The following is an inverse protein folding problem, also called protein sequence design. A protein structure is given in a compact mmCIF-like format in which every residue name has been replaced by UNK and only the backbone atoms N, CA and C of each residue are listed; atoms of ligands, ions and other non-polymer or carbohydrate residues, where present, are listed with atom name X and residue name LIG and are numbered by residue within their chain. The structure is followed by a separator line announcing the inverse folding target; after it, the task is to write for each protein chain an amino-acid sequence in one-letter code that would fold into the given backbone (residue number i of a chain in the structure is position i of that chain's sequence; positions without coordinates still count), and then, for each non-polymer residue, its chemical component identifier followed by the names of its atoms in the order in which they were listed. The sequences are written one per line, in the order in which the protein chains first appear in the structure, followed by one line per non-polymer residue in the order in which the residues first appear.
data_IF_669142435588
#
_entry.id   IF_669142435588
#
_cell.length_a   1.000
_cell.length_b   1.000
_cell.length_c   1.000
_cell.angle_alpha   90.00
_cell.angle_beta   90.00
_cell.angle_gamma   90.00
#
_symmetry.space_group_name_H-M   'P 1'
#
loop_
_entity.id
_entity.type
_entity.pdbx_description
1 polymer ?
#
# COMPACT_ATOMS: atom_id res chain seq x y z
N UNK A 1 -43.27 -1.46 -34.13
CA UNK A 1 -42.65 -1.17 -32.73
C UNK A 1 -43.84 -1.81 -30.96
N UNK A 2 -43.29 -2.01 -30.81
CA UNK A 2 -44.65 -2.63 -29.49
C UNK A 2 -44.81 -1.35 -28.71
N UNK A 3 -46.08 -1.26 -28.68
CA UNK A 3 -46.50 -0.14 -28.03
C UNK A 3 -46.34 -0.77 -26.46
N UNK A 4 -45.71 0.19 -25.92
CA UNK A 4 -45.35 0.23 -24.31
C UNK A 4 -46.90 1.18 -23.60
N UNK A 5 -47.27 0.21 -22.20
CA UNK A 5 -48.48 0.50 -21.92
C UNK A 5 -48.24 1.92 -21.32
N UNK A 6 -49.13 2.73 -21.73
CA UNK A 6 -48.74 4.46 -20.80
C UNK A 6 -48.07 4.66 -19.37
N UNK A 7 -48.22 3.36 -18.71
CA UNK A 7 -47.38 3.54 -17.38
C UNK A 7 -46.50 2.85 -17.18
N UNK A 8 -45.89 2.61 -18.74
CA UNK A 8 -44.77 1.46 -18.94
C UNK A 8 -43.72 2.57 -19.18
N UNK A 9 -44.76 3.84 -19.68
CA UNK A 9 -43.69 4.70 -20.87
C UNK A 9 -43.79 6.27 -19.49
N UNK A 10 -43.95 6.07 -18.37
CA UNK A 10 -44.33 7.42 -17.55
C UNK A 10 -42.81 6.49 -16.78
N UNK A 11 -42.91 5.57 -16.32
CA UNK A 11 -41.82 5.00 -15.44
C UNK A 11 -40.81 5.42 -15.94
N UNK A 12 -40.44 4.31 -17.21
CA UNK A 12 -39.11 4.53 -17.77
C UNK A 12 -38.48 6.40 -17.58
N UNK A 13 -39.55 7.25 -18.51
CA UNK A 13 -38.85 9.05 -17.96
C UNK A 13 -38.61 9.29 -16.60
N UNK A 14 -39.70 8.76 -15.51
CA UNK A 14 -38.81 9.09 -14.10
C UNK A 14 -37.87 8.32 -14.30
N UNK A 15 -37.63 6.91 -14.52
CA UNK A 15 -36.32 6.10 -13.91
C UNK A 15 -35.15 7.01 -14.96
N UNK A 16 -35.07 7.68 -16.15
CA UNK A 16 -34.41 7.75 -17.08
C UNK A 16 -34.02 9.33 -16.62
N UNK A 17 -35.07 10.50 -15.78
CA UNK A 17 -34.39 11.67 -15.46
C UNK A 17 -33.23 12.21 -14.30
N UNK A 18 -32.89 13.41 -14.82
CA UNK A 18 -31.30 13.84 -13.84
C UNK A 18 -31.86 14.37 -13.35
N UNK A 19 -33.14 14.55 -12.47
CA UNK A 19 -33.89 15.13 -11.19
C UNK A 19 -33.47 13.71 -10.28
N UNK A 20 -33.70 11.98 -10.81
CA UNK A 20 -33.53 11.17 -9.92
C UNK A 20 -32.19 11.14 -9.51
N UNK A 21 -31.60 11.31 -10.63
CA UNK A 21 -29.60 11.46 -10.88
C UNK A 21 -29.24 12.19 -9.81
N UNK A 22 -29.69 13.56 -9.34
CA UNK A 22 -29.70 14.28 -8.32
C UNK A 22 -29.82 14.01 -6.97
N UNK A 23 -30.97 13.59 -6.98
CA UNK A 23 -31.50 13.08 -5.73
C UNK A 23 -30.83 12.12 -5.12
N UNK A 24 -30.89 10.61 -6.03
CA UNK A 24 -29.77 10.03 -5.63
C UNK A 24 -28.38 10.07 -5.37
N UNK A 25 -27.85 11.05 -5.79
CA UNK A 25 -26.85 10.98 -5.35
C UNK A 25 -26.39 12.09 -4.20
N UNK A 26 -27.59 13.33 -3.90
CA UNK A 26 -27.65 13.36 -2.62
C UNK A 26 -28.00 12.36 -1.34
N UNK A 27 -28.95 11.22 -1.51
CA UNK A 27 -29.10 10.22 -0.77
C UNK A 27 -27.68 10.04 -0.65
N UNK A 28 -27.19 9.04 -1.49
CA UNK A 28 -25.32 8.41 -1.39
C UNK A 28 -24.96 9.03 -0.22
N UNK A 29 -24.48 10.89 -0.70
CA UNK A 29 -23.66 11.38 -0.17
C UNK A 29 -24.38 11.54 1.61
N UNK A 30 -25.06 12.00 1.82
CA UNK A 30 -26.05 11.42 3.05
C UNK A 30 -25.85 10.61 3.76
N UNK A 31 -25.76 8.84 3.25
CA UNK A 31 -25.84 7.63 3.29
C UNK A 31 -24.30 7.36 3.65
N UNK A 32 -22.74 7.64 3.10
CA UNK A 32 -21.87 7.81 3.52
C UNK A 32 -21.18 8.70 4.52
N UNK A 33 -21.91 9.55 5.13
CA UNK A 33 -21.70 10.41 6.45
C UNK A 33 -21.23 9.79 7.70
N UNK A 34 -22.08 9.17 7.78
CA UNK A 34 -22.23 8.28 9.39
C UNK A 34 -20.95 7.10 8.96
N UNK A 35 -20.43 6.41 8.11
CA UNK A 35 -19.69 5.60 7.80
C UNK A 35 -17.89 6.52 7.98
N UNK A 36 -17.83 7.87 7.49
CA UNK A 36 -16.86 9.08 7.81
C UNK A 36 -16.56 8.87 9.12
N UNK A 37 -17.68 9.20 9.87
CA UNK A 37 -17.90 10.08 11.33
C UNK A 37 -17.21 9.06 12.33
N UNK A 38 -17.74 7.45 12.08
CA UNK A 38 -17.93 6.91 13.14
C UNK A 38 -16.73 5.69 12.91
N UNK A 39 -16.06 5.60 12.13
CA UNK A 39 -14.79 4.43 11.65
C UNK A 39 -15.35 3.44 11.08
N UNK A 40 -16.33 2.75 11.26
CA UNK A 40 -16.90 1.80 11.10
C UNK A 40 -17.12 1.21 9.83
N UNK A 41 -16.61 0.14 9.00
CA UNK A 41 -17.44 -0.44 7.68
C UNK A 41 -18.28 0.00 6.44
N UNK A 42 -19.39 1.62 7.27
CA UNK A 42 -20.48 1.53 7.00
C UNK A 42 -20.41 2.19 5.64
N UNK A 43 -19.78 2.30 4.71
CA UNK A 43 -19.29 2.57 3.44
C UNK A 43 -19.86 1.04 2.28
N UNK A 44 -19.99 -0.19 3.29
CA UNK A 44 -20.59 -1.65 2.51
C UNK A 44 -22.07 -1.59 3.07
N UNK A 45 -23.03 -0.24 4.05
CA UNK A 45 -24.33 -0.75 4.33
C UNK A 45 -24.95 -1.27 3.41
N UNK A 46 -26.01 -2.17 3.72
CA UNK A 46 -27.20 -2.73 2.70
C UNK A 46 -28.06 -1.64 1.88
N UNK A 47 -27.82 0.19 2.73
CA UNK A 47 -28.35 1.17 2.23
C UNK A 47 -27.67 1.38 1.21
N UNK A 48 -26.65 1.97 1.43
CA UNK A 48 -25.58 2.60 0.47
C UNK A 48 -25.23 1.62 -0.79
N UNK A 49 -25.19 0.27 -1.04
CA UNK A 49 -25.51 -0.54 -2.20
C UNK A 49 -26.63 -0.43 -3.04
N UNK A 50 -27.67 -0.54 -1.92
CA UNK A 50 -29.14 -0.25 -2.84
C UNK A 50 -29.23 1.21 -3.68
N UNK A 51 -28.96 2.52 -2.68
CA UNK A 51 -28.55 3.62 -3.75
C UNK A 51 -27.83 3.29 -4.65
N UNK A 52 -26.40 3.22 -4.70
CA UNK A 52 -25.46 3.11 -5.75
C UNK A 52 -25.54 1.69 -7.14
N UNK A 53 -27.10 0.90 -7.11
CA UNK A 53 -27.87 -0.05 -7.81
C UNK A 53 -28.56 0.84 -8.52
N UNK A 54 -29.62 1.97 -8.12
CA UNK A 54 -30.18 2.54 -8.46
C UNK A 54 -29.88 3.50 -9.17
N UNK A 55 -28.58 4.48 -8.72
CA UNK A 55 -27.83 4.83 -9.50
C UNK A 55 -27.43 4.52 -10.95
N UNK A 56 -26.73 3.41 -11.30
CA UNK A 56 -26.13 2.77 -12.07
C UNK A 56 -27.72 2.29 -12.73
N UNK A 57 -28.49 1.84 -12.55
CA UNK A 57 -29.58 1.54 -13.34
C UNK A 57 -30.15 3.17 -14.06
N UNK A 58 -30.27 4.29 -12.72
CA UNK A 58 -30.83 5.54 -13.60
C UNK A 58 -29.47 5.80 -14.72
N UNK A 59 -28.36 5.77 -14.06
CA UNK A 59 -27.49 6.35 -15.53
C UNK A 59 -27.35 5.72 -16.62
N UNK A 60 -28.08 3.99 -16.78
CA UNK A 60 -27.90 3.20 -18.04
C UNK A 60 -29.35 3.62 -18.79
N UNK A 61 -30.31 4.26 -18.19
CA UNK A 61 -31.52 4.77 -18.66
C UNK A 61 -31.42 5.62 -19.37
N UNK A 62 -30.84 6.86 -18.17
CA UNK A 62 -30.42 8.06 -19.13
C UNK A 62 -29.30 8.04 -20.55
N UNK A 63 -28.33 7.25 -19.94
CA UNK A 63 -27.15 7.44 -21.44
C UNK A 63 -28.22 6.79 -22.05
N UNK A 64 -28.89 5.48 -22.41
CA UNK A 64 -29.84 4.90 -23.67
C UNK A 64 -30.36 5.98 -24.09
N UNK A 65 -31.36 6.76 -23.33
CA UNK A 65 -32.00 7.52 -23.61
C UNK A 65 -31.63 8.76 -24.50
N UNK A 66 -30.32 9.04 -24.28
CA UNK A 66 -29.93 10.16 -24.91
C UNK A 66 -28.82 9.71 -26.10
N UNK A 67 -28.41 8.59 -26.12
CA UNK A 67 -27.26 7.94 -26.80
C UNK A 67 -26.97 8.63 -27.82
N UNK A 68 -27.92 8.94 -29.21
CA UNK A 68 -27.56 9.27 -30.14
C UNK A 68 -27.79 11.11 -30.25
N UNK A 69 -27.64 12.01 -29.01
CA UNK A 69 -27.42 12.96 -28.64
C UNK A 69 -25.92 13.76 -27.63
N UNK A 70 -25.71 13.00 -27.32
CA UNK A 70 -24.79 13.08 -26.28
C UNK A 70 -23.58 13.08 -26.96
N UNK A 71 -23.00 13.89 -26.77
CA UNK A 71 -21.25 13.86 -27.89
C UNK A 71 -20.66 13.15 -27.09
N UNK A 72 -19.75 12.29 -28.08
CA UNK A 72 -19.14 11.15 -27.87
C UNK A 72 -18.04 11.12 -26.20
N UNK A 73 -17.80 12.26 -26.10
CA UNK A 73 -16.57 12.42 -24.86
C UNK A 73 -17.57 12.29 -23.67
N UNK A 74 -18.52 13.12 -23.54
CA UNK A 74 -19.26 12.72 -22.54
C UNK A 74 -20.26 11.68 -22.16
N UNK A 75 -20.70 11.05 -23.53
CA UNK A 75 -20.60 9.31 -23.69
C UNK A 75 -19.75 8.40 -23.19
N UNK A 76 -18.23 8.86 -23.18
CA UNK A 76 -17.08 7.87 -22.56
C UNK A 76 -16.92 8.10 -21.44
N UNK A 77 -18.11 9.44 -20.65
CA UNK A 77 -17.61 9.48 -19.18
C UNK A 77 -18.80 8.67 -18.64
N UNK A 78 -19.62 8.60 -19.16
CA UNK A 78 -20.86 7.99 -18.71
C UNK A 78 -20.62 6.62 -18.67
N UNK A 79 -19.68 5.97 -19.38
CA UNK A 79 -19.40 4.77 -19.64
C UNK A 79 -18.60 4.05 -18.33
N UNK A 80 -17.56 5.37 -18.35
CA UNK A 80 -16.55 4.90 -17.35
C UNK A 80 -17.45 5.25 -16.07
N UNK A 81 -17.96 6.17 -15.27
CA UNK A 81 -18.98 6.24 -14.44
C UNK A 81 -19.67 5.18 -14.15
N UNK A 82 -20.19 4.47 -15.05
CA UNK A 82 -20.86 3.36 -14.84
C UNK A 82 -20.18 1.80 -14.38
N UNK A 83 -18.95 2.04 -15.05
CA UNK A 83 -18.02 0.86 -14.71
C UNK A 83 -17.76 1.00 -13.48
N UNK A 84 -17.71 2.41 -12.85
CA UNK A 84 -16.42 2.38 -11.48
C UNK A 84 -17.80 2.41 -10.45
N UNK A 85 -18.93 2.45 -10.56
CA UNK A 85 -19.97 2.42 -9.52
C UNK A 85 -20.24 0.64 -9.37
N UNK A 86 -20.46 0.18 -11.01
CA UNK A 86 -20.34 -1.59 -10.57
C UNK A 86 -19.31 -2.09 -10.14
N UNK A 87 -17.86 -1.41 -10.20
CA UNK A 87 -16.75 -1.86 -9.63
C UNK A 87 -17.10 -1.70 -8.29
N UNK A 88 -17.09 -0.53 -7.31
CA UNK A 88 -17.56 -0.85 -6.53
C UNK A 88 -18.50 -1.61 -5.28
N UNK A 89 -20.04 -1.99 -6.68
CA UNK A 89 -20.60 -3.00 -5.56
C UNK A 89 -19.88 -4.13 -5.69
N UNK A 90 -19.17 -4.88 -6.87
CA UNK A 90 -18.86 -5.83 -7.16
C UNK A 90 -17.89 -6.18 -5.73
N UNK A 91 -16.74 -4.91 -5.92
CA UNK A 91 -16.22 -4.96 -4.25
C UNK A 91 -16.87 -5.15 -2.73
N UNK A 92 -17.88 -5.07 -2.97
CA UNK A 92 -18.63 -5.82 -1.39
C UNK A 92 -18.70 -7.32 -1.55
N UNK A 93 -18.34 -7.94 -2.79
CA UNK A 93 -18.47 -9.48 -2.63
C UNK A 93 -16.69 -9.88 -2.28
N UNK A 94 -15.73 -8.94 -2.14
CA UNK A 94 -14.74 -8.96 -1.03
C UNK A 94 -14.74 -9.49 0.30
N UNK A 95 -13.79 -9.15 0.46
CA UNK A 95 -13.32 -9.69 2.34
C UNK A 95 -12.37 -8.71 2.76
N UNK A 96 -11.60 -8.55 3.98
CA UNK A 96 -11.02 -8.56 4.32
C UNK A 96 -10.68 -9.50 5.78
N UNK A 97 -9.58 -10.10 5.84
CA UNK A 97 -9.10 -10.47 6.81
C UNK A 97 -7.69 -10.22 7.89
N UNK A 98 -7.35 -10.86 8.95
CA UNK A 98 -5.99 -10.62 9.73
C UNK A 98 -5.89 -11.63 10.14
N UNK A 99 -4.06 -11.82 10.26
CA UNK A 99 -3.49 -12.59 10.97
C UNK A 99 -2.25 -12.20 11.69
N UNK A 100 -1.90 -12.50 12.91
CA UNK A 100 -0.80 -12.45 13.40
C UNK A 100 0.29 -13.84 13.07
N UNK A 101 1.55 -14.16 12.76
CA UNK A 101 1.93 -15.12 12.40
C UNK A 101 3.64 -15.07 13.39
N UNK A 102 3.97 -15.66 14.24
CA UNK A 102 5.77 -15.56 14.46
C UNK A 102 6.35 -16.21 13.18
N UNK A 103 7.52 -15.80 13.77
CA UNK A 103 8.74 -15.92 12.87
C UNK A 103 8.73 -17.72 12.42
N UNK A 104 9.22 -18.32 11.56
CA UNK A 104 9.19 -19.56 11.82
C UNK A 104 7.75 -20.59 11.81
N UNK A 105 6.98 -19.97 12.14
CA UNK A 105 5.81 -20.48 12.44
C UNK A 105 4.52 -20.06 10.92
N UNK A 106 3.74 -20.94 11.60
CA UNK A 106 2.58 -20.88 9.87
C UNK A 106 0.70 -21.21 10.61
N UNK A 107 0.00 -20.61 10.25
CA UNK A 107 -1.23 -21.12 10.54
C UNK A 107 -2.50 -21.57 9.24
N UNK A 108 -3.10 -22.11 9.10
CA UNK A 108 -4.06 -22.08 7.91
C UNK A 108 -5.20 -21.43 7.67
N UNK A 109 -5.70 -20.78 9.39
CA UNK A 109 -7.02 -19.87 9.28
C UNK A 109 -6.49 -18.51 9.76
N UNK A 110 -7.23 -17.47 9.56
CA UNK A 110 -7.45 -16.61 9.32
C UNK A 110 -8.95 -15.60 9.52
N UNK A 111 -8.83 -14.46 10.73
CA UNK A 111 -10.19 -13.62 11.16
C UNK A 111 -10.77 -12.95 9.88
N UNK A 112 -11.89 -13.21 9.96
CA UNK A 112 -12.51 -12.80 8.72
C UNK A 112 -13.61 -11.71 9.59
N UNK A 113 -13.41 -10.10 9.54
CA UNK A 113 -13.69 -9.33 9.93
C UNK A 113 -15.28 -8.91 9.68
N UNK A 114 -16.03 -9.43 8.31
CA UNK A 114 -17.32 -9.80 7.96
C UNK A 114 -17.51 -10.61 8.20
N UNK A 115 -17.32 -11.78 9.17
CA UNK A 115 -17.65 -12.83 9.72
C UNK A 115 -17.82 -13.13 10.98
N UNK A 116 -16.61 -12.22 11.15
CA UNK A 116 -16.27 -12.21 12.92
C UNK A 116 -16.17 -13.85 13.38
N UNK A 117 -14.74 -14.03 12.51
CA UNK A 117 -14.40 -15.38 12.82
C UNK A 117 -13.68 -16.32 12.35
N UNK A 118 -13.22 -16.75 12.67
CA UNK A 118 -11.59 -17.96 12.10
C UNK A 118 -12.16 -18.48 10.86
N UNK A 119 -11.98 -18.57 9.18
CA UNK A 119 -11.81 -19.28 7.96
C UNK A 119 -10.91 -19.64 7.85
N UNK A 120 -10.94 -21.15 7.44
CA UNK A 120 -9.93 -21.79 6.76
C UNK A 120 -9.33 -20.76 5.82
N UNK A 121 -7.71 -20.55 5.32
CA UNK A 121 -7.66 -20.11 3.98
C UNK A 121 -7.33 -20.62 2.79
N UNK A 122 -7.23 -22.34 3.04
CA UNK A 122 -7.11 -23.39 1.89
C UNK A 122 -5.82 -23.46 1.78
N UNK A 123 -4.67 -23.02 2.62
CA UNK A 123 -3.38 -23.53 2.26
C UNK A 123 -2.54 -23.31 3.79
N UNK A 124 -1.52 -23.63 4.21
CA UNK A 124 -0.82 -23.18 5.46
C UNK A 124 -0.15 -22.07 4.81
N UNK A 125 -0.64 -20.85 5.58
CA UNK A 125 0.15 -19.89 5.46
C UNK A 125 1.20 -19.51 6.33
N UNK A 126 3.11 -19.42 5.76
CA UNK A 126 3.69 -19.10 7.58
C UNK A 126 4.83 -18.25 6.95
N UNK A 127 5.50 -17.54 8.03
CA UNK A 127 6.34 -16.94 7.99
C UNK A 127 7.37 -17.68 7.73
N UNK A 128 8.32 -17.38 7.16
CA UNK A 128 9.25 -17.72 6.55
C UNK A 128 10.62 -17.12 7.44
N UNK A 129 10.68 -15.83 6.92
CA UNK A 129 11.64 -14.54 7.38
C UNK A 129 10.94 -13.22 7.82
N UNK A 130 11.54 -13.03 8.33
CA UNK A 130 11.38 -11.10 8.78
C UNK A 130 13.00 -10.60 8.88
N UNK A 131 12.34 -10.00 7.81
CA UNK A 131 13.66 -8.86 6.86
C UNK A 131 13.95 -7.59 7.43
N UNK A 132 14.54 -6.92 8.51
CA UNK A 132 14.80 -5.62 8.92
C UNK A 132 15.87 -5.28 8.01
N UNK A 133 15.97 -4.15 7.73
CA UNK A 133 17.49 -3.27 7.27
C UNK A 133 16.71 -1.86 8.06
N UNK A 134 17.98 -1.51 8.69
CA UNK A 134 18.26 -0.53 9.63
C UNK A 134 19.19 0.69 8.40
N UNK A 135 18.76 2.13 8.78
CA UNK A 135 19.70 2.65 8.52
C UNK A 135 21.17 3.04 9.38
N UNK A 136 22.07 3.71 8.69
CA UNK A 136 23.39 4.00 9.25
C UNK A 136 22.78 4.69 10.26
N UNK A 137 23.02 4.15 11.29
CA UNK A 137 23.35 4.54 12.93
C UNK A 137 23.90 5.42 13.23
N UNK A 138 24.00 6.62 13.85
CA UNK A 138 24.96 7.24 14.28
C UNK A 138 25.27 6.95 15.52
N UNK A 139 26.63 6.69 16.13
CA UNK A 139 27.09 6.15 17.15
C UNK A 139 28.17 6.41 17.68
N UNK A 140 28.70 7.32 19.30
CA UNK A 140 29.61 7.38 19.90
C UNK A 140 30.25 6.34 20.25
N UNK A 141 31.61 6.18 20.17
CA UNK A 141 32.62 4.68 20.53
C UNK A 141 33.32 5.24 21.49
N UNK A 142 33.46 5.04 22.73
CA UNK A 142 34.47 5.11 23.32
C UNK A 142 35.60 4.19 23.46
N UNK A 143 36.90 4.30 23.35
CA UNK A 143 38.21 3.32 23.38
C UNK A 143 38.72 3.45 24.54
N UNK A 144 38.93 2.23 25.12
CA UNK A 144 39.84 2.18 26.20
C UNK A 144 40.82 1.28 25.84
N UNK A 145 42.17 1.53 26.63
CA UNK A 145 43.40 0.51 26.84
C UNK A 145 43.53 0.50 28.79
N UNK A 146 42.70 -1.00 28.82
CA UNK A 146 42.72 -0.93 29.90
C UNK A 146 41.87 0.07 30.87
N UNK A 147 41.82 0.55 31.80
CA UNK A 147 41.16 1.34 32.38
C UNK A 147 41.06 2.65 32.15
N UNK A 148 42.15 3.39 30.97
CA UNK A 148 41.98 4.71 30.50
C UNK A 148 41.57 5.11 29.34
N UNK A 149 40.35 6.28 29.57
CA UNK A 149 39.97 6.49 27.87
C UNK A 149 40.86 6.97 27.28
N UNK A 150 41.02 6.46 26.06
CA UNK A 150 42.04 7.05 25.35
C UNK A 150 42.24 7.54 23.95
N UNK A 151 40.24 7.18 23.64
CA UNK A 151 39.73 7.77 22.74
C UNK A 151 38.28 7.85 22.44
N UNK A 152 37.65 9.02 21.90
CA UNK A 152 36.17 8.68 21.56
C UNK A 152 35.64 8.99 20.26
N UNK A 153 35.10 8.49 19.23
CA UNK A 153 34.76 8.64 18.02
C UNK A 153 33.21 8.49 17.80
N UNK A 154 32.86 9.66 17.33
CA UNK A 154 32.14 9.48 16.04
C UNK A 154 31.26 9.13 15.15
N UNK A 155 30.79 8.42 14.65
CA UNK A 155 30.83 7.62 13.17
C UNK A 155 28.95 7.28 12.97
N UNK A 156 28.83 6.81 11.86
CA UNK A 156 27.43 5.96 11.23
C UNK A 156 28.36 4.40 11.52
N UNK A 157 27.03 3.49 11.78
CA UNK A 157 27.14 2.06 11.47
C UNK A 157 27.63 1.96 10.09
N UNK A 158 28.33 0.66 9.78
CA UNK A 158 29.17 0.83 8.62
C UNK A 158 30.56 1.80 8.09
N UNK A 159 30.34 2.64 8.72
CA UNK A 159 31.92 3.28 8.92
C UNK A 159 32.90 2.88 9.76
N UNK A 160 33.99 3.70 9.49
CA UNK A 160 35.52 3.05 10.33
C UNK A 160 36.07 4.16 11.08
N UNK A 161 37.02 3.71 11.97
CA UNK A 161 38.00 4.86 12.42
C UNK A 161 39.30 3.99 12.57
N UNK A 162 40.67 4.81 12.63
CA UNK A 162 41.97 4.40 12.46
C UNK A 162 42.39 4.43 14.21
N UNK A 163 43.16 3.68 14.89
CA UNK A 163 43.56 3.31 16.13
C UNK A 163 45.49 3.08 15.90
N UNK A 164 45.74 3.53 16.44
CA UNK A 164 47.28 3.14 16.06
C UNK A 164 47.85 2.06 15.32
N UNK A 165 47.89 1.82 14.03
CA UNK A 165 47.97 0.15 13.31
C UNK A 165 46.85 -0.38 13.10
N UNK A 166 45.73 -0.01 13.63
CA UNK A 166 44.44 -0.95 13.67
C UNK A 166 43.51 0.21 12.61
N UNK A 167 42.24 -0.18 12.30
CA UNK A 167 41.40 0.06 11.97
C UNK A 167 39.93 -0.62 12.25
N UNK A 168 39.12 0.09 13.09
CA UNK A 168 37.79 -0.45 13.42
C UNK A 168 36.85 0.47 13.33
N UNK A 169 36.02 -1.16 12.07
CA UNK A 169 34.79 -0.55 12.00
C UNK A 169 33.62 -1.11 12.60
N UNK A 170 32.68 0.10 12.84
CA UNK A 170 31.07 -0.37 13.30
C UNK A 170 30.27 -1.04 12.70
N UNK A 171 30.03 -2.03 12.73
CA UNK A 171 29.22 -2.74 12.06
C UNK A 171 28.04 -2.87 12.01
N UNK A 172 27.32 -3.08 13.11
CA UNK A 172 25.34 -3.21 13.52
C UNK A 172 25.37 -3.05 14.89
N UNK A 173 24.40 -1.97 15.38
CA UNK A 173 24.01 -1.70 16.32
C UNK A 173 23.02 -2.68 16.22
N UNK A 174 22.97 -3.69 17.91
CA UNK A 174 21.37 -4.46 18.33
C UNK A 174 20.57 -3.49 17.85
N UNK A 175 19.17 -3.50 17.99
CA UNK A 175 18.39 -2.28 18.06
C UNK A 175 17.33 -2.86 19.78
N UNK A 176 18.10 -4.29 20.19
CA UNK A 176 17.03 -4.54 21.08
C UNK A 176 17.71 -4.96 22.35
N UNK A 177 19.00 -4.70 22.07
CA UNK A 177 20.41 -4.75 22.99
C UNK A 177 20.98 -3.20 22.37
N UNK A 178 21.37 -2.29 24.23
CA UNK A 178 22.74 -1.60 23.64
C UNK A 178 23.88 -2.23 23.37
N UNK A 179 24.20 -2.88 22.53
CA UNK A 179 25.29 -3.66 22.31
C UNK A 179 25.74 -3.20 20.13
N UNK A 180 27.13 -2.60 20.27
CA UNK A 180 27.54 -2.36 18.82
C UNK A 180 28.97 -3.47 19.00
N UNK A 181 28.42 -4.48 17.31
CA UNK A 181 29.48 -4.77 16.71
C UNK A 181 30.43 -4.41 16.19
N UNK A 182 31.42 -4.64 16.23
CA UNK A 182 32.77 -4.74 15.53
C UNK A 182 33.49 -5.03 15.00
N UNK A 183 34.19 -4.97 13.99
CA UNK A 183 35.50 -5.61 13.26
C UNK A 183 36.70 -4.64 13.48
N UNK A 184 37.87 -5.57 13.93
CA UNK A 184 39.16 -4.89 13.71
C UNK A 184 40.07 -5.37 12.83
N UNK A 185 40.91 -4.91 11.67
CA UNK A 185 41.57 -4.45 10.75
C UNK A 185 43.00 -4.31 11.10
N UNK A 186 44.02 -5.08 10.66
CA UNK A 186 45.58 -4.44 10.92
C UNK A 186 45.90 -4.94 9.59
N UNK A 187 46.40 -3.86 8.76
CA UNK A 187 47.00 -3.55 7.58
C UNK A 187 45.82 -3.95 6.62
N UNK A 188 44.49 -3.56 6.60
CA UNK A 188 43.71 -3.98 5.83
C UNK A 188 43.20 -5.87 6.02
N UNK A 189 43.40 -6.28 6.53
CA UNK A 189 43.33 -8.08 7.04
C UNK A 189 42.91 -7.86 8.01
N UNK A 190 41.33 -8.76 7.94
CA UNK A 190 40.24 -9.08 9.22
C UNK A 190 41.06 -9.63 10.35
N UNK A 191 41.45 -8.87 11.64
CA UNK A 191 42.49 -9.77 12.54
C UNK A 191 41.55 -10.16 13.67
N UNK A 192 39.53 -9.60 14.00
CA UNK A 192 39.15 -10.19 14.87
C UNK A 192 37.76 -9.50 14.38
N UNK A 193 36.59 -9.84 15.60
CA UNK A 193 35.57 -9.21 16.22
C UNK A 193 35.19 -8.81 17.39
N UNK A 194 34.45 -7.82 17.89
CA UNK A 194 34.37 -7.90 19.21
C UNK A 194 33.10 -6.93 19.40
N UNK A 195 31.98 -6.95 20.69
CA UNK A 195 31.49 -5.95 20.75
C UNK A 195 31.37 -5.19 22.10
N UNK A 196 30.15 -4.25 22.27
CA UNK A 196 30.88 -3.43 23.20
C UNK A 196 30.36 -3.69 24.82
N UNK A 197 29.88 -4.43 24.93
CA UNK A 197 29.23 -5.37 26.30
C UNK A 197 29.84 -6.36 27.18
N UNK A 198 30.92 -6.57 25.96
CA UNK A 198 32.04 -7.78 26.39
C UNK A 198 31.30 -9.33 25.96
N UNK A 199 30.32 -9.23 25.29
CA UNK A 199 29.73 -10.66 25.46
C UNK A 199 30.44 -11.55 23.88
N UNK A 200 30.82 -10.90 23.05
CA UNK A 200 31.56 -11.61 21.86
C UNK A 200 33.19 -10.78 21.90
N UNK A 201 33.80 -11.83 21.92
CA UNK A 201 35.35 -10.71 22.04
C UNK A 201 36.20 -12.08 21.18
N UNK A 202 36.39 -11.94 19.91
CA UNK A 202 37.29 -12.59 19.13
C UNK A 202 38.33 -12.16 18.35
N UNK A 203 39.69 -11.59 19.42
CA UNK A 203 40.82 -10.69 18.47
C UNK A 203 42.13 -11.45 19.50
N UNK A 204 42.61 -10.95 18.72
CA UNK A 204 43.83 -12.12 19.21
C UNK A 204 44.32 -11.33 20.88
N UNK A 205 45.07 -12.37 21.60
CA UNK A 205 45.07 -11.63 23.22
C UNK A 205 46.50 -10.44 23.52
N UNK A 206 47.39 -10.06 22.56
CA UNK A 206 47.82 -8.69 22.08
C UNK A 206 46.76 -7.19 21.90
N UNK A 207 45.86 -7.34 21.77
CA UNK A 207 44.92 -6.57 20.86
C UNK A 207 44.98 -5.77 22.50
N UNK A 208 45.47 -4.49 22.55
CA UNK A 208 45.24 -4.01 23.65
C UNK A 208 44.50 -2.58 23.50
N UNK A 209 43.15 -2.26 23.16
CA UNK A 209 41.78 -2.02 23.21
C UNK A 209 40.44 -3.01 23.61
N UNK A 210 39.66 -2.00 24.32
CA UNK A 210 38.63 -2.54 24.64
C UNK A 210 37.73 -1.11 23.94
N UNK A 211 35.89 -1.53 23.47
CA UNK A 211 35.31 -0.05 23.33
C UNK A 211 34.21 -0.05 24.01
N UNK A 212 33.67 0.94 24.26
CA UNK A 212 31.99 1.30 25.12
C UNK A 212 31.58 2.16 24.33
N UNK A 213 30.26 1.72 24.10
CA UNK A 213 29.22 2.22 23.46
C UNK A 213 28.65 3.65 24.42
N UNK A 214 28.93 4.53 23.88
CA UNK A 214 28.85 5.80 24.43
C UNK A 214 27.47 6.85 24.40
N UNK A 215 27.19 6.71 23.67
CA UNK A 215 25.76 7.05 23.19
C UNK A 215 25.28 6.75 21.49
N UNK A 216 24.24 6.24 21.34
CA UNK A 216 23.47 6.03 19.44
C UNK A 216 22.03 6.55 19.66
N UNK A 217 21.77 6.64 18.27
CA UNK A 217 20.23 7.21 18.00
C UNK A 217 19.83 6.13 18.21
N UNK A 218 18.47 6.15 18.26
CA UNK A 218 17.07 4.88 17.97
C UNK A 218 17.63 4.49 16.38
N UNK A 219 17.37 3.46 16.20
CA UNK A 219 17.66 2.89 14.77
C UNK A 219 16.57 3.14 14.10
N UNK A 220 16.53 3.66 13.21
CA UNK A 220 15.13 3.71 12.08
C UNK A 220 15.12 2.61 10.89
N UNK A 221 14.10 1.92 10.61
CA UNK A 221 13.53 0.99 10.11
C UNK A 221 13.96 1.56 8.29
N UNK A 222 14.61 1.40 7.61
CA UNK A 222 14.76 1.64 6.23
C UNK A 222 13.80 0.59 5.04
N UNK A 223 13.60 -0.84 5.73
CA UNK A 223 13.02 -1.90 4.86
C UNK A 223 12.34 -2.17 5.26
N UNK A 224 11.16 -3.06 5.26
CA UNK A 224 11.07 -4.18 6.51
C UNK A 224 10.32 -5.36 5.00
N UNK A 225 10.56 -6.11 4.97
CA UNK A 225 9.99 -7.35 4.16
C UNK A 225 9.61 -8.37 4.50
N UNK A 226 8.63 -9.27 4.63
CA UNK A 226 8.37 -10.55 5.20
C UNK A 226 8.25 -11.55 4.01
N UNK A 227 9.13 -12.81 4.44
CA UNK A 227 8.70 -13.68 3.58
C UNK A 227 7.94 -15.08 3.79
N UNK A 228 7.04 -15.06 2.87
CA UNK A 228 6.08 -15.81 2.95
C UNK A 228 6.13 -16.79 2.23
N UNK A 229 5.20 -18.58 2.21
CA UNK A 229 5.55 -19.78 2.47
C UNK A 229 3.97 -20.03 2.30
N UNK A 230 3.72 -20.81 1.42
CA UNK A 230 1.98 -21.45 1.54
C UNK A 230 2.44 -22.57 1.28
N UNK A 231 1.70 -23.49 1.87
CA UNK A 231 1.52 -25.47 1.53
C UNK A 231 0.64 -25.34 1.30
N UNK A 232 0.13 -26.77 0.99
CA UNK A 232 -0.77 -27.71 0.85
C UNK A 232 -0.17 -29.16 1.78
N UNK A 233 -0.15 -29.42 3.31
CA UNK A 233 0.61 -30.27 3.58
C UNK A 233 2.67 -30.39 3.42
N UNK A 234 2.68 -31.48 2.44
CA UNK A 234 4.38 -31.40 1.97
C UNK A 234 4.49 -30.63 0.92
N UNK A 235 3.37 -30.44 -0.21
CA UNK A 235 3.44 -29.27 -1.36
C UNK A 235 3.75 -27.66 -1.18
N UNK A 236 4.63 -27.07 -1.74
CA UNK A 236 4.77 -25.53 -1.41
C UNK A 236 3.74 -24.94 -2.94
N UNK A 237 2.84 -24.65 -2.47
CA UNK A 237 1.93 -24.18 -3.42
C UNK A 237 2.20 -22.50 -3.76
N UNK A 238 2.93 -21.52 -3.37
CA UNK A 238 3.46 -20.49 -3.29
C UNK A 238 4.26 -19.94 -2.22
N UNK A 239 5.47 -19.10 -2.82
CA UNK A 239 6.11 -18.61 -1.83
C UNK A 239 6.51 -16.98 -2.65
N UNK A 240 6.57 -16.26 -1.70
CA UNK A 240 7.32 -14.95 -2.56
C UNK A 240 6.92 -13.73 -0.66
N UNK A 241 7.45 -12.31 -1.29
CA UNK A 241 7.77 -11.49 -0.42
C UNK A 241 6.78 -10.23 -0.16
N UNK A 242 5.99 -10.12 1.25
CA UNK A 242 5.26 -8.60 1.29
C UNK A 242 6.27 -7.70 1.74
N UNK A 243 6.06 -6.31 1.30
CA UNK A 243 6.17 -5.28 1.69
C UNK A 243 5.46 -4.24 2.55
N UNK A 244 5.75 -2.97 2.78
CA UNK A 244 4.98 -1.66 3.15
C UNK A 244 4.15 -1.30 1.78
N UNK A 245 4.77 -1.46 0.94
CA UNK A 245 3.98 -0.56 -0.42
C UNK A 245 3.83 -1.72 -1.85
N UNK A 246 4.55 -2.97 -1.22
CA UNK A 246 4.37 -4.41 -2.30
C UNK A 246 3.90 -5.68 -1.87
N UNK A 247 2.36 -5.54 -1.59
CA UNK A 247 1.64 -6.54 -1.05
C UNK A 247 2.23 -8.19 -1.98
N UNK A 248 2.51 -8.95 -1.34
CA UNK A 248 2.49 -10.50 -1.85
C UNK A 248 0.69 -11.10 -2.71
N UNK A 249 1.15 -11.26 -3.92
CA UNK A 249 -0.41 -11.97 -4.25
C UNK A 249 -0.89 -13.09 -4.31
N UNK A 250 -1.52 -14.07 -4.09
CA UNK A 250 -2.27 -15.53 -4.24
C UNK A 250 -3.10 -15.88 -4.17
N UNK A 251 -3.72 -16.34 -4.91
CA UNK A 251 -5.13 -16.74 -5.36
C UNK A 251 -5.90 -15.70 -5.20
N UNK A 252 -5.77 -14.40 -6.07
CA UNK A 252 -7.12 -13.43 -5.94
C UNK A 252 -7.14 -12.32 -4.87
N UNK A 253 -6.18 -12.74 -3.49
CA UNK A 253 -6.18 -12.04 -2.30
C UNK A 253 -4.85 -11.68 -1.99
N UNK A 254 -4.37 -10.20 -1.90
CA UNK A 254 -3.87 -9.36 -1.57
C UNK A 254 -3.02 -9.70 0.09
N UNK A 255 -1.75 -9.83 0.36
CA UNK A 255 -1.28 -9.98 1.33
C UNK A 255 -0.13 -8.52 1.89
N UNK A 256 -0.88 -7.91 2.81
CA UNK A 256 -0.31 -6.76 3.32
C UNK A 256 0.09 -6.59 5.20
N UNK A 257 1.48 -6.23 4.70
CA UNK A 257 2.27 -6.31 5.91
C UNK A 257 1.46 -4.90 6.91
N UNK A 258 1.08 -5.03 7.91
CA UNK A 258 0.01 -3.88 8.92
C UNK A 258 1.09 -3.84 10.24
N UNK A 259 1.79 -4.64 10.75
CA UNK A 259 2.85 -4.41 12.01
C UNK A 259 3.76 -5.69 11.90
N UNK A 260 4.85 -5.42 12.54
CA UNK A 260 6.18 -5.92 12.91
C UNK A 260 5.90 -5.53 14.48
N UNK A 261 6.15 -6.67 15.23
CA UNK A 261 6.34 -6.13 16.72
C UNK A 261 7.08 -7.59 16.97
N UNK A 262 7.24 -7.46 18.65
CA UNK A 262 8.35 -8.50 19.52
C UNK A 262 7.31 -8.70 20.91
N UNK A 263 7.11 -10.11 20.84
CA UNK A 263 6.66 -10.45 22.48
C UNK A 263 7.21 -10.33 23.37
N UNK A 264 6.26 -10.33 24.80
CA UNK A 264 7.23 -10.10 25.81
C UNK A 264 8.24 -10.70 26.14
N UNK A 265 8.38 -11.74 25.21
CA UNK A 265 9.67 -12.79 25.26
C UNK A 265 11.12 -12.37 24.37
N UNK A 266 10.37 -11.51 23.86
CA UNK A 266 11.43 -10.80 22.16
C UNK A 266 10.91 -11.66 21.08
N UNK A 267 10.43 -12.86 20.60
CA UNK A 267 9.92 -13.09 19.40
C UNK A 267 9.24 -12.41 18.56
N UNK A 268 9.84 -12.44 17.49
CA UNK A 268 9.01 -11.09 16.16
C UNK A 268 7.84 -12.02 15.49
N UNK A 269 7.06 -11.39 15.23
CA UNK A 269 5.62 -11.83 14.68
C UNK A 269 5.50 -10.47 13.21
N UNK A 270 4.92 -10.99 12.45
CA UNK A 270 4.20 -9.83 11.26
C UNK A 270 2.88 -10.32 11.12
N UNK A 271 1.88 -9.18 11.58
CA UNK A 271 0.50 -9.00 11.25
C UNK A 271 0.40 -8.79 10.05
N UNK A 272 -0.20 -9.47 9.29
CA UNK A 272 -0.56 -9.88 7.76
C UNK A 272 -2.53 -9.12 7.59
N UNK A 273 -2.52 -8.20 6.74
CA UNK A 273 -3.84 -7.78 6.32
C UNK A 273 -4.24 -8.62 5.01
N UNK A 274 -5.19 -9.44 5.13
CA UNK A 274 -5.41 -9.94 3.09
C UNK A 274 -7.12 -9.75 3.15
N UNK A 275 -6.89 -9.23 1.46
CA UNK A 275 -7.40 -8.42 1.28
C UNK A 275 -8.20 -9.21 -0.37
N UNK A 276 -9.12 -9.61 -0.17
CA UNK A 276 -9.77 -9.91 -1.56
C UNK A 276 -10.81 -8.71 -1.97
N UNK A 277 -10.64 -8.02 -3.09
CA UNK A 277 -11.68 -6.97 -3.63
C UNK A 277 -11.55 -7.38 -5.18
N UNK A 278 -12.42 -7.58 -5.53
CA UNK A 278 -13.00 -8.02 -6.94
C UNK A 278 -13.18 -7.09 -8.10
N UNK A 279 -13.72 -5.95 -7.34
CA UNK A 279 -14.17 -4.77 -8.14
C UNK A 279 -12.92 -3.77 -8.22
N UNK A 280 -11.58 -3.69 -7.56
CA UNK A 280 -10.39 -3.14 -7.53
C UNK A 280 -10.27 -2.58 -9.26
N UNK A 281 -10.54 -4.00 -9.81
CA UNK A 281 -9.80 -3.83 -11.52
C UNK A 281 -11.34 -2.96 -12.26
N UNK A 282 -12.15 -3.26 -12.15
CA UNK A 282 -13.08 -2.09 -12.83
C UNK A 282 -13.26 -1.43 -11.97
N UNK A 283 -13.13 -0.90 -10.97
CA UNK A 283 -12.77 0.93 -10.32
C UNK A 283 -11.89 1.39 -11.52
N UNK A 284 -10.53 1.11 -11.05
CA UNK A 284 -9.19 1.73 -11.98
C UNK A 284 -9.57 1.97 -13.22
N UNK A 285 -10.48 1.13 -14.41
CA UNK A 285 -10.98 0.85 -15.51
C UNK A 285 -11.63 1.98 -15.91
N UNK A 286 -12.77 1.96 -14.84
CA UNK A 286 -13.47 3.44 -15.16
C UNK A 286 -13.38 4.75 -14.56
N UNK A 287 -12.44 4.64 -14.15
CA UNK A 287 -11.70 6.17 -13.94
C UNK A 287 -10.44 6.23 -14.51
N UNK A 288 -9.98 5.24 -15.57
CA UNK A 288 -8.87 5.40 -17.00
C UNK A 288 -9.99 6.00 -17.76
N UNK A 289 -11.10 5.01 -17.91
CA UNK A 289 -12.15 5.64 -19.48
C UNK A 289 -12.93 7.24 -18.92
N UNK A 290 -12.73 7.49 -17.89
CA UNK A 290 -13.55 9.14 -17.80
C UNK A 290 -12.47 9.85 -18.03
N UNK A 291 -10.98 9.41 -17.63
CA UNK A 291 -9.98 10.17 -17.82
C UNK A 291 -9.85 10.34 -19.11
N UNK A 292 -9.86 9.63 -20.15
CA UNK A 292 -9.77 9.70 -21.54
C UNK A 292 -10.96 10.60 -22.19
N UNK A 293 -12.13 9.97 -21.72
CA UNK A 293 -13.12 11.17 -21.69
C UNK A 293 -12.78 12.12 -21.77
N UNK A 294 -12.19 13.25 -20.30
CA UNK A 294 -12.63 14.30 -20.04
C UNK A 294 -11.23 15.06 -20.69
N UNK A 295 -10.12 14.19 -21.05
CA UNK A 295 -9.10 14.12 -21.82
C UNK A 295 -9.74 15.16 -23.67
N UNK A 296 -10.47 13.86 -23.92
CA UNK A 296 -10.72 14.21 -25.41
C UNK A 296 -11.43 15.63 -25.32
N UNK A 297 -12.63 15.48 -24.15
CA UNK A 297 -13.54 16.64 -24.05
C UNK A 297 -12.85 18.24 -24.43
N UNK A 298 -11.61 18.14 -23.49
CA UNK A 298 -10.69 19.19 -23.25
C UNK A 298 -10.21 19.60 -24.64
N UNK A 299 -9.30 18.19 -25.20
CA UNK A 299 -9.10 18.52 -26.46
C UNK A 299 -9.70 19.41 -27.55
N UNK A 300 -11.33 19.21 -28.20
CA UNK A 300 -12.13 19.26 -28.44
C UNK A 300 -12.22 20.83 -27.83
N UNK A 301 -12.57 21.35 -27.10
CA UNK A 301 -12.90 22.51 -26.42
C UNK A 301 -11.60 23.56 -26.76
N UNK A 302 -10.49 22.92 -26.87
CA UNK A 302 -9.28 23.88 -26.67
C UNK A 302 -8.68 23.90 -28.11
N UNK A 303 -8.83 22.92 -29.29
CA UNK A 303 -9.02 23.06 -30.77
C UNK A 303 -9.75 23.51 -31.21
N UNK A 304 -11.06 23.53 -30.78
CA UNK A 304 -12.14 24.19 -31.44
C UNK A 304 -11.99 25.86 -31.35
N UNK A 305 -12.19 26.11 -30.09
CA UNK A 305 -11.26 27.90 -29.98
C UNK A 305 -9.91 27.93 -31.11
N UNK A 306 -9.13 27.50 -31.08
CA UNK A 306 -7.92 27.65 -31.57
C UNK A 306 -8.27 27.69 -33.18
N UNK A 307 -9.13 27.23 -34.08
CA UNK A 307 -9.77 26.48 -34.94
C UNK A 307 -10.60 27.58 -35.50
N UNK A 308 -11.64 28.23 -34.25
CA UNK A 308 -12.60 29.80 -34.40
C UNK A 308 -11.84 30.83 -34.93
N UNK A 309 -10.42 30.98 -33.63
CA UNK A 309 -9.92 32.63 -33.71
C UNK A 309 -9.17 32.29 -34.84
N UNK A 310 -8.07 31.37 -35.39
CA UNK A 310 -7.46 31.18 -36.78
C UNK A 310 -8.40 31.39 -37.88
N UNK A 311 -10.01 31.04 -37.61
CA UNK A 311 -10.55 31.61 -39.39
C UNK A 311 -10.84 32.74 -38.97
N UNK A 312 -11.44 33.59 -37.61
CA UNK A 312 -11.44 34.77 -37.08
C UNK A 312 -10.13 35.57 -38.18
N UNK A 313 -9.39 35.39 -37.80
CA UNK A 313 -7.55 36.05 -37.94
C UNK A 313 -7.53 36.41 -39.61
N UNK A 314 -7.66 35.08 -40.35
CA UNK A 314 -8.21 35.22 -41.58
C UNK A 314 -8.97 36.00 -42.59
N UNK A 315 -10.19 35.53 -41.85
CA UNK A 315 -11.30 36.85 -42.28
C UNK A 315 -11.13 38.41 -42.31
N UNK A 316 -10.48 39.06 -41.47
CA UNK A 316 -10.24 39.99 -41.27
C UNK A 316 -9.02 40.38 -42.12
N UNK A 317 -7.87 39.78 -42.34
CA UNK A 317 -6.72 39.82 -42.92
C UNK A 317 -7.56 39.83 -44.61
N UNK A 318 -8.72 38.91 -44.91
CA UNK A 318 -9.19 39.33 -46.58
C UNK A 318 -10.04 40.44 -46.82
N UNK A 319 -10.18 41.47 -45.68
CA UNK A 319 -11.18 42.56 -45.76
C UNK A 319 -10.61 43.84 -45.73
N UNK A 320 -9.05 44.20 -45.60
CA UNK A 320 -8.49 44.68 -45.96
C UNK A 320 -7.76 45.14 -47.17
N UNK A 321 -8.05 46.02 -47.96
CA UNK A 321 -7.61 46.30 -49.45
C UNK A 321 -5.98 46.48 -49.46
#
# INVERSE_FOLDING_TARGET
MPTFSKRLESSYHFLSSKQLALVLFLLLCVSLIPGTLAESGFHASRVSRVIIACMVVNLVLCTARRIRTLPLPVLIMHVGTIITLSGGMISSLGFIATVQIYEGMGTENVFRWDLEQDVPLGATLSVKKINEEFYPVPVRIGVLKGTEKVGLFELKTGGSFSLEGYTVKAEALDPGAENLKLSVFQRGRLIGSLDTEGTERDVPSGFPYDFKLVAYKTPALRRVAVDLLFSRGAEIVAEGTTEINAPFTWNGLFFHMTNLERDEYGAPYAGLQIVKDPGKPFVFLGFTVITIGSLFWLYKKLYGRRRLLSLKTRRSQAVEP
#
